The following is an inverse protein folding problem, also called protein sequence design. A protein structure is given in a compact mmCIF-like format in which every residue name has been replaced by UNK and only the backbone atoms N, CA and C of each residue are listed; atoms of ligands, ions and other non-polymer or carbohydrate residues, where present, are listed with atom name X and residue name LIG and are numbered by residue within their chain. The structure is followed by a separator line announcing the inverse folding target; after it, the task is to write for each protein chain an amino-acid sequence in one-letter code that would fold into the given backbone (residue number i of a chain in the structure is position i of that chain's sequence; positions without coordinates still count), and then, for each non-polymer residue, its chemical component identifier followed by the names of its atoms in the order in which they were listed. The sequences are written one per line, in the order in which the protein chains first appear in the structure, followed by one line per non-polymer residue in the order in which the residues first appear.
data_IF_989819948221
#
_entry.id   IF_989819948221
#
_cell.length_a   1.000
_cell.length_b   1.000
_cell.length_c   1.000
_cell.angle_alpha   90.00
_cell.angle_beta   90.00
_cell.angle_gamma   90.00
#
_symmetry.space_group_name_H-M   'P 1'
#
loop_
_entity.id
_entity.type
_entity.pdbx_description
1 polymer ?
#
# COMPACT_ATOMS: atom_id res chain seq x y z
N UNK A 1 -12.28 -2.84 -48.99
CA UNK A 1 -11.46 -3.98 -48.18
C UNK A 1 -11.63 -3.37 -46.50
N UNK A 2 -12.48 -3.80 -45.99
CA UNK A 2 -12.73 -3.76 -44.35
C UNK A 2 -11.67 -4.40 -43.48
N UNK A 3 -11.30 -3.62 -42.83
CA UNK A 3 -10.37 -4.02 -41.37
C UNK A 3 -11.62 -3.69 -39.90
N UNK A 4 -12.61 -4.67 -39.53
CA UNK A 4 -13.25 -4.10 -38.41
C UNK A 4 -12.26 -4.19 -37.46
N UNK A 5 -12.50 -2.78 -36.80
CA UNK A 5 -11.92 -3.07 -36.16
C UNK A 5 -12.33 -3.16 -34.57
N UNK A 6 -11.69 -4.82 -33.59
CA UNK A 6 -12.47 -5.58 -32.72
C UNK A 6 -12.20 -4.68 -31.74
N UNK A 7 -13.64 -4.43 -30.95
CA UNK A 7 -14.26 -3.35 -29.62
C UNK A 7 -13.68 -4.44 -28.67
N UNK A 8 -12.01 -4.34 -28.03
CA UNK A 8 -12.25 -4.60 -26.69
C UNK A 8 -13.38 -4.67 -25.61
N UNK A 9 -14.14 -4.87 -25.57
CA UNK A 9 -15.21 -4.86 -24.61
C UNK A 9 -15.41 -5.52 -23.06
N UNK A 10 -14.26 -4.70 -22.66
CA UNK A 10 -13.84 -5.25 -21.12
C UNK A 10 -14.94 -5.58 -20.11
N UNK A 11 -15.36 -5.88 -19.88
CA UNK A 11 -16.22 -6.17 -18.39
C UNK A 11 -16.10 -5.69 -17.59
N UNK A 12 -16.40 -4.84 -17.19
CA UNK A 12 -15.89 -3.78 -15.87
C UNK A 12 -16.85 -4.27 -14.91
N UNK A 13 -16.14 -4.96 -13.96
CA UNK A 13 -16.51 -5.17 -12.56
C UNK A 13 -17.14 -3.97 -12.04
N UNK A 14 -17.95 -3.52 -11.29
CA UNK A 14 -18.35 -1.80 -10.80
C UNK A 14 -17.67 -2.23 -9.66
N UNK A 15 -18.55 -3.09 -8.72
CA UNK A 15 -17.80 -3.68 -7.28
C UNK A 15 -17.50 -5.21 -7.33
N UNK A 16 -16.11 -5.52 -6.56
CA UNK A 16 -16.13 -6.24 -5.97
C UNK A 16 -15.31 -6.17 -4.40
N UNK A 17 -16.67 -6.93 -3.98
CA UNK A 17 -16.51 -6.74 -2.37
C UNK A 17 -16.53 -8.43 -1.81
N UNK A 18 -15.64 -8.85 -0.86
CA UNK A 18 -15.30 -9.79 -0.16
C UNK A 18 -14.99 -9.74 1.26
N UNK A 19 -15.60 -10.38 2.02
CA UNK A 19 -15.49 -10.64 3.29
C UNK A 19 -15.33 -12.29 4.11
N UNK A 20 -14.16 -12.11 4.69
CA UNK A 20 -14.14 -13.29 5.26
C UNK A 20 -13.79 -13.19 6.70
N UNK A 21 -13.96 -14.23 7.65
CA UNK A 21 -14.15 -14.11 8.92
C UNK A 21 -12.65 -15.81 9.22
N UNK A 22 -12.37 -15.94 10.49
CA UNK A 22 -11.48 -16.45 11.03
C UNK A 22 -10.16 -16.55 10.41
N UNK A 23 -9.95 -17.66 9.73
CA UNK A 23 -9.02 -17.68 9.51
C UNK A 23 -8.87 -17.92 7.06
N UNK A 24 -10.11 -17.46 6.86
CA UNK A 24 -10.48 -17.60 5.45
C UNK A 24 -9.58 -16.73 4.95
N UNK A 25 -8.73 -16.63 3.95
CA UNK A 25 -7.98 -16.69 2.83
C UNK A 25 -8.12 -15.83 1.47
N UNK A 26 -8.31 -14.91 0.96
CA UNK A 26 -8.25 -14.01 -0.31
C UNK A 26 -7.47 -14.71 -1.38
N UNK A 27 -7.36 -14.64 -2.36
CA UNK A 27 -7.09 -14.52 -3.61
C UNK A 27 -7.82 -13.92 -4.60
N UNK A 28 -7.23 -12.84 -5.29
CA UNK A 28 -7.58 -12.39 -6.32
C UNK A 28 -6.92 -11.67 -7.59
N UNK A 29 -7.09 -12.66 -8.59
CA UNK A 29 -5.34 -11.79 -10.00
C UNK A 29 -5.89 -10.90 -10.91
N UNK A 30 -5.72 -10.29 -11.56
CA UNK A 30 -5.42 -9.43 -12.86
C UNK A 30 -7.29 -8.98 -12.88
N UNK A 31 -7.55 -8.31 -12.11
CA UNK A 31 -9.00 -7.94 -11.69
C UNK A 31 -9.07 -6.70 -12.68
N UNK A 32 -10.38 -6.07 -13.51
CA UNK A 32 -10.67 -4.42 -13.21
C UNK A 32 -11.77 -4.29 -12.84
N UNK A 33 -11.73 -3.28 -12.09
CA UNK A 33 -13.14 -3.00 -11.04
C UNK A 33 -13.11 -1.44 -10.78
N UNK A 34 -14.27 -0.46 -10.71
CA UNK A 34 -14.30 0.40 -10.23
C UNK A 34 -14.07 0.50 -8.75
N UNK A 35 -14.46 -0.09 -7.86
CA UNK A 35 -14.63 -0.45 -6.50
C UNK A 35 -13.68 -1.95 -6.29
N UNK A 36 -12.61 -2.17 -5.53
CA UNK A 36 -12.11 -3.44 -4.65
C UNK A 36 -12.12 -3.38 -3.61
N UNK A 37 -13.03 -4.07 -2.44
CA UNK A 37 -13.19 -4.05 -1.11
C UNK A 37 -13.08 -5.47 -0.93
N UNK A 38 -11.83 -5.74 0.63
CA UNK A 38 -11.76 -6.63 0.70
C UNK A 38 -11.93 -6.66 2.14
N UNK A 39 -12.27 -7.60 3.36
CA UNK A 39 -11.84 -7.46 4.50
C UNK A 39 -12.28 -8.89 5.12
N UNK A 40 -10.71 -8.97 5.54
CA UNK A 40 -10.61 -10.25 6.60
C UNK A 40 -9.71 -10.05 7.89
N UNK A 41 -10.52 -11.33 8.81
CA UNK A 41 -9.84 -11.49 10.36
C UNK A 41 -8.49 -11.83 10.23
N UNK A 42 -8.35 -12.73 10.44
CA UNK A 42 -6.72 -13.20 10.39
C UNK A 42 -5.99 -14.25 9.50
N UNK A 43 -6.89 -13.87 8.10
CA UNK A 43 -6.38 -14.40 6.96
C UNK A 43 -5.65 -13.89 6.29
N UNK A 44 -5.05 -14.39 4.97
CA UNK A 44 -4.24 -13.99 4.08
C UNK A 44 -4.79 -13.45 2.64
N UNK A 45 -4.76 -12.58 2.59
CA UNK A 45 -5.22 -11.29 1.18
C UNK A 45 -4.23 -11.56 -0.14
N UNK A 46 -4.04 -11.90 -0.72
CA UNK A 46 -2.80 -12.30 -1.97
C UNK A 46 -3.85 -11.77 -3.13
N UNK A 47 -3.50 -10.07 -3.29
CA UNK A 47 -4.23 -9.18 -4.38
C UNK A 47 -2.74 -9.64 -5.46
N UNK A 48 -3.28 -10.06 -6.81
CA UNK A 48 -1.91 -9.54 -7.90
C UNK A 48 -2.48 -9.01 -9.47
N UNK A 49 -1.86 -7.94 -9.74
CA UNK A 49 -2.06 -7.08 -10.65
C UNK A 49 -3.70 -6.80 -10.74
N UNK A 50 -3.98 -5.65 -10.00
CA UNK A 50 -5.32 -5.24 -9.40
C UNK A 50 -5.41 -4.25 -10.62
N UNK A 51 -6.41 -3.45 -11.21
CA UNK A 51 -6.55 -1.93 -11.72
C UNK A 51 -7.73 -1.51 -10.89
N UNK A 52 -7.91 -0.78 -10.13
CA UNK A 52 -9.31 0.20 -9.63
C UNK A 52 -9.37 1.61 -9.24
N UNK A 53 -10.41 2.04 -9.95
CA UNK A 53 -10.94 3.58 -9.18
C UNK A 53 -10.07 3.74 -7.66
N UNK A 54 -10.61 2.54 -7.10
CA UNK A 54 -10.98 2.41 -5.54
C UNK A 54 -10.21 1.12 -5.22
N UNK A 55 -9.18 0.98 -4.11
CA UNK A 55 -8.38 -0.48 -3.45
C UNK A 55 -8.93 0.04 -1.75
N UNK A 56 -9.51 -1.05 -1.31
CA UNK A 56 -9.59 -0.86 0.16
C UNK A 56 -9.96 -2.03 0.80
N UNK A 57 -8.56 -2.16 1.69
CA UNK A 57 -8.62 -3.40 2.20
C UNK A 57 -8.36 -2.95 3.80
N UNK A 58 -9.18 -4.02 4.74
CA UNK A 58 -9.17 -4.01 5.99
C UNK A 58 -9.10 -5.11 6.50
N UNK A 59 -8.20 -5.14 7.47
CA UNK A 59 -7.66 -6.73 7.91
C UNK A 59 -7.53 -6.61 9.40
N UNK A 60 -8.00 -7.86 10.28
CA UNK A 60 -8.20 -7.59 11.59
C UNK A 60 -6.73 -8.75 12.33
N UNK A 61 -5.83 -8.71 11.89
CA UNK A 61 -4.40 -9.60 12.10
C UNK A 61 -4.03 -10.02 10.12
N UNK A 62 -3.85 -11.17 10.30
CA UNK A 62 -3.43 -11.72 9.23
C UNK A 62 -2.45 -11.09 7.94
N UNK A 63 -2.73 -11.30 6.65
CA UNK A 63 -1.43 -10.54 5.96
C UNK A 63 -2.43 -9.96 4.59
N UNK A 64 -2.17 -9.05 4.10
CA UNK A 64 -1.90 -8.42 3.03
C UNK A 64 -1.00 -8.56 2.15
N UNK A 65 -0.50 -9.58 0.69
CA UNK A 65 0.42 -9.18 0.13
C UNK A 65 0.35 -8.87 -1.53
N UNK A 66 0.68 -7.90 -2.10
CA UNK A 66 0.73 -7.17 -3.24
C UNK A 66 1.56 -7.97 -3.93
N UNK A 67 1.57 -8.41 -4.86
CA UNK A 67 2.22 -8.95 -6.20
C UNK A 67 1.77 -8.48 -7.71
N UNK A 68 2.78 -7.75 -7.99
CA UNK A 68 2.82 -6.96 -9.01
C UNK A 68 2.42 -5.50 -8.87
N UNK A 69 1.68 -4.80 -9.80
CA UNK A 69 0.82 -3.32 -9.33
C UNK A 69 -0.26 -3.38 -9.52
N UNK A 70 -0.65 -2.90 -8.24
CA UNK A 70 -1.65 -2.70 -7.36
C UNK A 70 -2.05 -1.08 -8.08
N UNK A 71 -2.85 -0.94 -9.22
CA UNK A 71 -3.01 0.24 -9.59
C UNK A 71 -4.44 1.13 -8.95
N UNK A 72 -4.73 2.03 -8.64
CA UNK A 72 -5.79 2.86 -7.45
C UNK A 72 -5.30 3.57 -6.60
N UNK A 73 -6.67 4.57 -6.32
CA UNK A 73 -6.38 5.47 -5.01
C UNK A 73 -6.53 3.63 -3.86
N UNK A 74 -5.51 4.09 -2.53
CA UNK A 74 -5.58 2.71 -2.39
C UNK A 74 -5.78 3.05 -0.68
N UNK A 75 -6.54 2.53 0.09
CA UNK A 75 -6.76 2.29 1.88
C UNK A 75 -6.57 1.12 2.26
N UNK A 76 -5.74 1.09 3.11
CA UNK A 76 -5.20 -0.34 3.35
C UNK A 76 -5.25 0.17 4.98
N UNK A 77 -5.92 -0.84 5.75
CA UNK A 77 -5.66 -0.91 7.78
C UNK A 77 -5.10 -2.28 7.57
N UNK A 78 -4.34 -2.34 8.66
CA UNK A 78 -4.46 -3.77 9.38
C UNK A 78 -3.92 -3.26 10.76
N UNK A 79 -5.27 -4.05 11.94
CA UNK A 79 -5.08 -3.81 13.54
C UNK A 79 -4.06 -5.23 13.78
N UNK A 80 -3.79 -4.82 14.54
CA UNK A 80 -3.21 -5.85 15.76
C UNK A 80 -1.81 -6.15 15.04
N UNK A 81 -1.56 -7.20 14.41
CA UNK A 81 -0.31 -7.96 14.41
C UNK A 81 -0.31 -8.01 12.56
N UNK A 82 -1.08 -7.65 11.99
CA UNK A 82 -1.85 -7.42 10.71
C UNK A 82 -0.76 -6.71 9.75
N UNK A 83 -0.41 -7.39 8.65
CA UNK A 83 1.04 -6.84 8.04
C UNK A 83 0.62 -6.71 6.05
N UNK A 84 1.36 -5.80 5.82
CA UNK A 84 1.24 -5.39 4.65
C UNK A 84 2.46 -5.30 3.92
N UNK A 85 2.83 -6.45 2.85
CA UNK A 85 3.52 -6.16 2.13
C UNK A 85 3.49 -6.14 0.45
N UNK A 86 3.95 -5.24 -0.08
CA UNK A 86 2.93 -4.91 -1.80
C UNK A 86 4.31 -4.85 -2.33
N UNK A 87 4.31 -5.39 -3.69
CA UNK A 87 5.24 -5.29 -4.75
C UNK A 87 5.20 -3.73 -4.90
N UNK A 88 4.43 -3.52 -5.96
CA UNK A 88 4.24 -1.67 -6.31
C UNK A 88 2.76 -1.44 -6.37
N UNK A 89 2.29 -0.15 -6.04
CA UNK A 89 1.66 0.50 -6.17
C UNK A 89 1.55 2.04 -6.81
N UNK A 90 0.66 1.73 -7.60
CA UNK A 90 0.76 3.23 -8.52
C UNK A 90 -0.91 3.84 -8.39
N UNK A 91 -1.21 5.33 -8.14
CA UNK A 91 -2.11 6.25 -7.68
C UNK A 91 -2.19 7.20 -7.73
N UNK A 92 -3.15 7.73 -7.51
CA UNK A 92 -3.06 9.32 -7.22
C UNK A 92 -2.81 9.31 -5.27
N UNK A 93 -3.50 9.29 -4.28
CA UNK A 93 -3.82 8.95 -2.90
C UNK A 93 -3.77 7.50 -2.91
N UNK A 94 -2.32 6.68 -1.66
CA UNK A 94 -2.40 6.29 -0.76
C UNK A 94 -1.86 6.57 0.19
N UNK A 95 -3.04 5.76 1.35
CA UNK A 95 -3.12 5.28 2.51
C UNK A 95 -2.89 3.97 2.92
N UNK A 96 -1.81 4.28 4.15
CA UNK A 96 -1.58 2.39 4.16
C UNK A 96 -1.43 2.70 5.78
N UNK A 97 -2.22 2.15 7.04
CA UNK A 97 -1.77 2.07 8.28
C UNK A 97 -1.75 0.41 9.06
N UNK A 98 -1.08 0.24 9.71
CA UNK A 98 -0.80 -1.18 10.67
C UNK A 98 -0.78 -0.52 12.30
N UNK A 99 -0.92 -1.58 13.10
CA UNK A 99 -1.17 -1.00 14.33
C UNK A 99 0.63 -1.92 14.67
N UNK A 100 0.83 -3.24 14.76
CA UNK A 100 1.87 -3.77 15.24
C UNK A 100 3.06 -4.22 14.09
N UNK A 101 2.31 -4.67 12.70
CA UNK A 101 2.73 -5.41 11.69
C UNK A 101 3.48 -4.78 10.71
N UNK A 102 4.74 -5.61 10.36
CA UNK A 102 5.05 -4.59 9.33
C UNK A 102 4.70 -4.00 8.43
N UNK A 103 5.27 -2.53 7.58
CA UNK A 103 4.29 -2.29 6.42
C UNK A 103 5.39 -2.30 5.14
N UNK A 104 5.50 -2.52 4.07
CA UNK A 104 6.61 -3.02 3.12
C UNK A 104 5.82 -2.22 1.78
N UNK A 105 6.24 -1.57 1.42
CA UNK A 105 6.57 -1.55 -0.30
C UNK A 105 7.87 -1.68 -0.79
N UNK A 106 7.57 -2.02 -2.00
CA UNK A 106 8.89 -1.96 -3.04
C UNK A 106 9.34 -1.16 -3.93
N UNK A 107 7.78 -0.17 -4.30
CA UNK A 107 7.64 1.06 -5.61
C UNK A 107 6.19 1.63 -4.89
N UNK A 108 6.28 2.50 -4.37
CA UNK A 108 5.26 3.64 -4.09
C UNK A 108 5.47 4.73 -5.23
N UNK A 109 4.24 4.61 -6.22
CA UNK A 109 3.89 5.51 -7.66
C UNK A 109 2.66 6.70 -7.13
N UNK A 110 2.92 7.75 -6.54
CA UNK A 110 1.53 8.22 -6.23
C UNK A 110 1.88 10.08 -6.32
N UNK A 111 0.94 10.65 -6.29
CA UNK A 111 0.67 12.14 -5.83
C UNK A 111 0.93 12.42 -4.46
N UNK A 112 0.37 12.14 -3.77
CA UNK A 112 -0.13 11.73 -2.34
C UNK A 112 0.30 10.31 -1.47
N UNK A 113 0.81 10.49 -0.56
CA UNK A 113 1.07 8.95 0.17
C UNK A 113 1.32 9.46 1.54
N UNK A 114 0.44 8.23 2.26
CA UNK A 114 0.29 8.56 4.28
C UNK A 114 0.71 7.31 4.62
N UNK A 115 1.75 6.51 5.09
CA UNK A 115 1.75 5.57 5.62
C UNK A 115 1.97 5.49 7.12
N UNK A 116 1.60 4.62 7.94
CA UNK A 116 1.80 5.04 9.54
C UNK A 116 1.47 3.56 10.19
N UNK A 117 2.11 3.34 10.92
CA UNK A 117 1.98 2.04 12.23
C UNK A 117 2.31 2.89 13.52
N UNK A 118 1.79 1.63 14.57
CA UNK A 118 1.35 2.27 16.05
C UNK A 118 2.99 1.64 16.00
N UNK A 119 3.61 0.55 15.93
CA UNK A 119 4.89 0.05 16.41
C UNK A 119 5.37 -0.80 15.16
N UNK A 120 4.75 -1.54 14.11
CA UNK A 120 5.58 -1.73 13.18
C UNK A 120 6.15 -0.84 12.29
N UNK A 121 7.55 -1.48 11.87
CA UNK A 121 8.54 -0.82 10.94
C UNK A 121 7.61 -0.38 9.71
N UNK A 122 8.37 1.09 8.96
CA UNK A 122 8.07 0.66 7.82
C UNK A 122 9.17 1.23 6.85
N UNK A 123 9.05 -0.24 6.18
CA UNK A 123 10.45 -0.16 5.08
C UNK A 123 9.72 -0.29 3.12
N UNK A 124 10.45 1.24 2.96
CA UNK A 124 10.23 1.78 1.35
C UNK A 124 11.06 1.51 0.70
N UNK A 125 10.94 1.02 -0.83
CA UNK A 125 11.88 0.79 -1.43
C UNK A 125 12.10 2.51 -2.12
N UNK A 126 11.63 2.44 -3.40
CA UNK A 126 11.68 3.45 -4.46
C UNK A 126 10.47 4.30 -3.84
N UNK A 127 10.14 5.66 -3.60
CA UNK A 127 8.84 6.37 -3.22
C UNK A 127 9.21 7.33 -4.53
N UNK A 128 7.62 7.63 -5.16
CA UNK A 128 7.95 9.06 -6.32
C UNK A 128 6.68 10.02 -5.53
N UNK A 129 6.36 11.33 -5.53
CA UNK A 129 5.53 12.47 -5.00
C UNK A 129 5.76 12.73 -3.74
N UNK A 130 4.36 12.80 -2.87
CA UNK A 130 4.63 13.41 -1.76
C UNK A 130 4.62 12.19 -0.34
N UNK A 131 5.15 12.56 0.05
CA UNK A 131 5.27 11.30 1.35
C UNK A 131 5.06 11.52 2.57
N UNK A 132 4.27 11.21 3.26
CA UNK A 132 4.17 10.83 4.92
C UNK A 132 4.12 10.12 6.10
N UNK A 133 5.22 9.29 6.32
CA UNK A 133 5.55 8.48 7.20
C UNK A 133 5.32 8.85 8.45
N UNK A 134 5.12 7.41 9.43
CA UNK A 134 4.88 7.65 10.61
C UNK A 134 4.78 6.34 11.49
N UNK A 135 5.87 6.31 12.88
CA UNK A 135 5.49 5.31 13.45
C UNK A 135 6.06 5.47 15.06
N UNK A 136 5.21 5.12 15.99
CA UNK A 136 5.50 5.75 17.45
C UNK A 136 6.80 4.73 17.62
N UNK A 137 7.10 3.25 17.69
CA UNK A 137 8.14 2.48 18.25
C UNK A 137 8.78 1.95 17.23
N UNK A 138 8.38 2.15 15.92
CA UNK A 138 8.75 1.07 14.73
C UNK A 138 9.66 2.18 14.15
N UNK A 139 10.68 1.57 13.63
CA UNK A 139 11.81 2.25 12.53
C UNK A 139 11.36 2.43 11.14
N UNK A 140 11.91 3.23 10.30
CA UNK A 140 11.81 4.07 9.22
C UNK A 140 12.91 3.59 8.06
N UNK A 141 12.72 3.09 7.21
CA UNK A 141 13.91 2.99 6.19
C UNK A 141 12.84 3.17 4.59
N UNK A 142 13.69 4.09 3.76
CA UNK A 142 13.40 4.23 2.47
C UNK A 142 14.67 4.05 1.75
N UNK A 143 14.78 3.60 0.70
CA UNK A 143 15.79 3.01 -0.09
C UNK A 143 15.92 4.24 -1.33
N UNK A 144 14.75 4.32 -1.73
CA UNK A 144 14.94 5.89 -2.75
C UNK A 144 13.55 6.88 -2.51
N UNK A 145 13.90 8.10 -2.20
CA UNK A 145 12.99 9.27 -2.71
C UNK A 145 13.01 9.81 -3.61
N UNK A 146 12.58 10.11 -4.31
CA UNK A 146 11.74 11.25 -5.76
C UNK A 146 11.01 12.04 -5.03
N UNK A 147 10.82 13.43 -4.54
CA UNK A 147 9.93 14.55 -4.36
C UNK A 147 10.18 14.32 -3.08
N UNK A 148 8.68 14.87 -2.18
CA UNK A 148 8.85 15.25 -0.91
C UNK A 148 8.75 14.08 0.40
N UNK A 149 9.29 14.04 1.16
CA UNK A 149 9.65 13.19 2.25
C UNK A 149 9.42 14.05 3.49
N UNK A 150 8.40 13.34 4.40
CA UNK A 150 8.22 13.57 5.70
C UNK A 150 8.33 12.40 6.72
N UNK A 151 9.03 12.29 7.35
CA UNK A 151 9.34 10.80 8.34
C UNK A 151 9.52 11.42 9.58
N UNK A 152 8.92 10.37 10.39
CA UNK A 152 8.73 10.50 11.81
C UNK A 152 8.76 9.45 13.15
N UNK A 153 9.57 9.30 13.76
CA UNK A 153 8.98 8.44 14.89
C UNK A 153 9.22 8.42 16.32
N UNK A 154 8.96 8.87 17.27
CA UNK A 154 9.30 8.26 18.52
C UNK A 154 10.29 7.72 19.31
N UNK A 155 9.74 6.25 19.04
CA UNK A 155 10.71 5.89 19.89
C UNK A 155 11.73 4.46 17.77
N UNK A 156 13.01 4.85 17.46
CA UNK A 156 13.45 4.07 16.20
C UNK A 156 14.20 4.97 15.26
N UNK A 157 15.01 4.17 14.52
CA UNK A 157 15.70 4.75 13.48
C UNK A 157 15.09 5.20 12.51
N UNK A 158 15.73 6.29 12.00
CA UNK A 158 15.29 6.73 10.68
C UNK A 158 16.81 6.68 9.46
N UNK A 159 16.59 5.60 8.43
CA UNK A 159 17.19 5.57 7.38
C UNK A 159 16.70 5.73 5.91
N UNK A 160 17.45 7.01 5.16
CA UNK A 160 16.39 7.71 4.06
C UNK A 160 17.78 7.96 2.97
N UNK A 161 17.96 6.86 2.09
CA UNK A 161 18.06 7.47 0.89
C UNK A 161 17.80 8.32 0.03
N UNK A 162 18.42 9.38 -0.64
CA UNK A 162 17.73 10.24 -1.21
C UNK A 162 18.52 10.54 -2.79
N UNK A 163 17.73 10.30 -3.71
CA UNK A 163 17.60 10.83 -4.90
C UNK A 163 17.79 11.92 -5.76
N UNK A 164 15.92 12.48 -5.97
CA UNK A 164 16.38 13.54 -6.31
C UNK A 164 14.85 14.24 -5.50
N UNK A 165 15.36 15.78 -4.91
CA UNK A 165 14.62 16.59 -4.03
C UNK A 165 14.12 17.23 -4.80
N UNK A 166 12.61 17.87 -3.97
CA UNK A 166 11.85 18.71 -3.90
C UNK A 166 12.09 19.03 -1.98
N UNK A 167 11.66 18.53 -1.09
CA UNK A 167 11.92 18.82 0.11
C UNK A 167 11.73 17.72 0.75
N UNK A 168 12.82 17.51 2.47
CA UNK A 168 12.61 16.62 3.29
C UNK A 168 12.50 16.91 4.66
N UNK A 169 11.93 16.44 5.49
CA UNK A 169 11.73 15.95 6.84
C UNK A 169 11.61 15.15 7.92
N UNK A 170 13.22 14.74 8.58
CA UNK A 170 13.20 14.24 9.35
C UNK A 170 12.68 14.25 10.94
N UNK A 171 12.06 13.04 11.85
CA UNK A 171 12.12 13.84 12.74
C UNK A 171 12.04 12.50 14.15
N UNK A 172 13.10 12.07 14.43
CA UNK A 172 13.53 10.92 15.49
C UNK A 172 13.39 11.51 16.64
N UNK A 173 12.48 11.39 18.30
CA UNK A 173 12.95 11.58 19.34
C UNK A 173 14.02 11.00 20.07
N UNK A 174 13.71 9.60 19.60
CA UNK A 174 14.70 8.73 20.65
C UNK A 174 14.93 7.49 19.68
N UNK A 175 15.96 7.78 18.93
CA UNK A 175 16.92 6.61 18.03
C UNK A 175 17.93 7.23 17.55
#
# INVERSE_FOLDING_TARGET
DSSHSIANKTLLILDLDIKTSGTGCVKIQKIECDNCKIETEKGTSVLQSIKSHKIDIRTNGGKVIGLGTLYGNTDIHATEKGSVNIEKLQGTSINISTEDGLLKTKYLYAESSSLSSIAGDILLGSIHGNTSLQTKTGSITVDSSDGSLKASTHHGAIDVYVSQLRKVDLKSQKG
#
